data_IF_211622829569
#
_entry.id   IF_211622829569
#
_cell.length_a   1.000
_cell.length_b   1.000
_cell.length_c   1.000
_cell.angle_alpha   90.00
_cell.angle_beta   90.00
_cell.angle_gamma   90.00
#
_symmetry.space_group_name_H-M   'P 1'
#
loop_
_entity.id
_entity.type
_entity.pdbx_description
1 polymer ?
#
# COMPACT_ATOMS: atom_id res chain seq x y z
N UNK A 1 1.76 18.55 12.09
CA UNK A 1 3.21 19.34 11.76
C UNK A 1 2.79 20.62 11.68
N UNK A 2 3.69 21.77 11.67
CA UNK A 2 3.71 23.13 11.72
C UNK A 2 3.26 24.32 10.33
N UNK A 3 2.94 25.16 10.01
CA UNK A 3 3.36 25.91 9.03
C UNK A 3 4.70 26.59 9.06
N UNK A 4 5.24 26.12 7.99
CA UNK A 4 6.95 27.22 7.46
C UNK A 4 6.79 28.32 7.33
N UNK A 5 5.52 28.87 6.84
CA UNK A 5 5.36 30.09 5.90
C UNK A 5 4.09 31.23 6.51
N UNK A 6 4.13 32.04 6.71
CA UNK A 6 2.92 33.17 7.06
C UNK A 6 1.46 32.54 6.90
N UNK A 7 0.86 32.14 7.67
CA UNK A 7 -0.89 31.05 7.15
C UNK A 7 -1.65 32.13 5.90
N UNK A 8 -1.42 33.71 6.07
CA UNK A 8 -2.38 34.48 5.11
C UNK A 8 -1.41 34.63 4.34
N UNK A 9 -0.23 34.18 3.92
CA UNK A 9 0.84 34.12 2.54
C UNK A 9 0.12 33.26 1.38
N UNK A 10 -0.21 32.01 2.15
CA UNK A 10 -0.88 30.64 1.58
C UNK A 10 -1.52 30.87 1.07
N UNK A 11 -1.94 29.99 -0.32
CA UNK A 11 -3.72 30.07 -0.93
C UNK A 11 -4.46 29.10 -0.15
N UNK A 12 -5.36 29.25 -0.16
CA UNK A 12 -6.40 28.14 0.13
C UNK A 12 -6.14 26.84 -0.26
N UNK A 13 -5.80 26.31 -1.52
CA UNK A 13 -5.20 25.26 -1.76
C UNK A 13 -3.71 24.65 -1.01
N UNK A 14 -2.92 25.58 -1.05
CA UNK A 14 -1.98 24.76 -0.21
C UNK A 14 -2.21 24.83 1.19
N UNK A 15 -2.65 25.36 1.77
CA UNK A 15 -3.47 24.88 3.28
C UNK A 15 -3.82 24.00 3.04
N UNK A 16 -4.70 23.54 2.33
CA UNK A 16 -5.56 22.34 2.02
C UNK A 16 -4.30 20.95 2.05
N UNK A 17 -3.81 21.32 1.00
CA UNK A 17 -2.73 20.24 0.77
C UNK A 17 -1.77 19.97 2.09
N UNK A 18 -1.44 20.98 2.69
CA UNK A 18 -0.99 20.95 4.05
C UNK A 18 -1.63 20.22 4.87
N UNK A 19 -3.08 20.33 4.75
CA UNK A 19 -3.62 19.18 5.98
C UNK A 19 -3.71 18.74 5.70
N UNK A 20 -3.78 18.10 4.60
CA UNK A 20 -3.73 16.38 3.86
C UNK A 20 -2.31 15.24 4.02
N UNK A 21 -1.38 16.34 3.68
CA UNK A 21 -0.10 15.82 4.07
C UNK A 21 0.50 15.79 5.60
N UNK A 22 0.04 16.68 6.24
CA UNK A 22 -0.18 16.79 8.06
C UNK A 22 -0.85 15.34 8.46
N UNK A 23 -2.41 14.97 7.85
CA UNK A 23 -2.90 14.07 8.56
C UNK A 23 -2.17 12.64 7.80
N UNK A 24 -1.94 13.23 6.77
CA UNK A 24 -1.04 11.57 6.11
C UNK A 24 0.33 11.04 7.26
N UNK A 25 0.98 11.65 7.21
CA UNK A 25 2.18 11.84 8.06
C UNK A 25 2.29 11.50 9.52
N UNK A 26 1.15 11.81 10.20
CA UNK A 26 0.53 11.64 11.33
C UNK A 26 -0.06 9.87 11.54
N UNK A 27 -0.79 9.64 10.24
CA UNK A 27 -1.44 8.14 10.03
C UNK A 27 0.30 7.34 9.85
N UNK A 28 1.07 7.41 9.05
CA UNK A 28 2.15 6.99 9.18
C UNK A 28 3.25 7.17 10.33
N UNK A 29 3.21 7.71 10.43
CA UNK A 29 3.59 8.03 12.64
C UNK A 29 2.89 6.58 13.47
N UNK A 30 1.86 6.86 13.35
CA UNK A 30 0.95 6.06 14.03
C UNK A 30 1.01 4.53 13.62
N UNK A 31 1.09 4.11 12.27
CA UNK A 31 1.27 2.71 12.20
C UNK A 31 2.76 2.66 12.08
N UNK A 32 4.17 3.14 12.61
CA UNK A 32 4.83 2.93 12.49
C UNK A 32 5.42 2.79 14.50
N UNK A 33 4.80 3.75 15.32
CA UNK A 33 4.94 3.79 16.35
C UNK A 33 4.08 2.20 17.09
N UNK A 34 2.64 2.01 16.33
CA UNK A 34 1.74 0.73 16.65
C UNK A 34 2.62 -0.48 16.32
N UNK A 35 3.07 -0.20 15.35
CA UNK A 35 4.35 -1.83 14.84
C UNK A 35 5.41 -1.87 15.45
N UNK A 36 6.42 -0.97 16.25
CA UNK A 36 6.96 -0.64 17.54
C UNK A 36 6.36 -2.02 19.07
N UNK A 37 5.04 -1.01 19.11
CA UNK A 37 4.78 -1.22 20.62
C UNK A 37 4.06 -3.23 19.88
N UNK A 38 3.47 -2.97 19.16
CA UNK A 38 3.17 -4.42 18.83
C UNK A 38 4.21 -5.56 19.38
N UNK A 39 5.13 -5.35 18.66
CA UNK A 39 6.66 -6.20 18.90
C UNK A 39 7.14 -6.36 20.07
N UNK A 40 6.87 -5.54 21.21
CA UNK A 40 7.14 -5.68 22.48
C UNK A 40 6.34 -6.13 23.39
N UNK A 41 4.57 -6.37 23.34
CA UNK A 41 3.62 -6.10 23.80
C UNK A 41 3.68 -7.80 24.32
N UNK A 42 3.27 -7.93 25.73
CA UNK A 42 3.44 -8.96 26.20
C UNK A 42 2.14 -9.83 26.45
N UNK A 43 0.99 -8.61 26.60
CA UNK A 43 -0.55 -8.69 26.57
C UNK A 43 -1.09 -8.95 24.99
N UNK A 44 -1.72 -10.41 24.90
CA UNK A 44 -1.94 -10.66 23.48
C UNK A 44 -3.99 -10.18 23.06
N UNK A 45 -4.00 -9.71 24.44
CA UNK A 45 -5.37 -8.94 24.36
C UNK A 45 -4.59 -7.31 23.37
N UNK A 46 -4.17 -6.84 24.24
CA UNK A 46 -3.44 -5.32 23.63
C UNK A 46 -2.78 -5.35 22.69
N UNK A 47 -1.92 -6.39 22.54
CA UNK A 47 -1.23 -6.59 21.27
C UNK A 47 -2.10 -6.94 19.75
N UNK A 48 -3.28 -7.52 20.25
CA UNK A 48 -4.35 -7.72 19.40
C UNK A 48 -5.00 -6.03 18.36
N UNK A 49 -5.51 -5.13 19.87
CA UNK A 49 -6.02 -3.80 19.34
C UNK A 49 -4.84 -2.81 19.08
N UNK A 50 -3.76 -3.21 19.04
CA UNK A 50 -2.61 -2.19 18.59
C UNK A 50 -2.47 -2.32 17.26
N UNK A 51 -2.80 -3.80 17.03
CA UNK A 51 -2.29 -4.13 15.53
C UNK A 51 -3.22 -4.12 14.83
N UNK A 52 -4.93 -3.77 15.24
CA UNK A 52 -6.05 -3.89 14.64
C UNK A 52 -5.84 -2.62 14.14
N UNK A 53 -5.43 -1.67 15.04
CA UNK A 53 -5.64 0.10 14.84
C UNK A 53 -4.38 0.27 13.98
N UNK A 54 -3.04 -0.49 14.15
CA UNK A 54 -2.06 0.18 12.95
C UNK A 54 -2.73 -0.38 11.72
N UNK A 55 -3.33 -1.15 11.28
CA UNK A 55 -3.92 -1.65 10.31
C UNK A 55 -4.93 -0.91 9.59
N UNK A 56 -5.64 -0.26 10.46
CA UNK A 56 -7.13 1.18 9.95
C UNK A 56 -6.18 2.20 9.39
N UNK A 57 -4.49 2.70 10.15
CA UNK A 57 -4.28 3.61 9.80
C UNK A 57 -3.69 3.53 8.63
N UNK A 58 -3.16 2.71 8.41
CA UNK A 58 -2.81 2.51 6.50
C UNK A 58 -4.23 2.78 6.05
N UNK A 59 -5.53 2.14 6.08
CA UNK A 59 -6.37 2.40 5.06
C UNK A 59 -6.27 3.95 5.34
N UNK A 60 -6.52 4.80 6.91
CA UNK A 60 -6.76 6.87 6.67
C UNK A 60 -5.48 6.96 5.66
N UNK A 61 -4.27 6.57 5.64
CA UNK A 61 -2.94 6.78 4.94
C UNK A 61 -3.51 6.43 3.25
N UNK A 62 -3.86 5.60 3.02
CA UNK A 62 -4.00 4.99 1.30
C UNK A 62 -5.36 6.07 1.57
N UNK A 63 -6.29 6.25 2.00
CA UNK A 63 -7.36 7.47 1.48
C UNK A 63 -6.55 8.68 1.13
N UNK A 64 -5.81 9.39 2.18
CA UNK A 64 -5.36 10.86 1.96
C UNK A 64 -4.14 11.00 0.87
N UNK A 65 -3.37 9.87 0.75
CA UNK A 65 -2.55 9.92 -0.44
C UNK A 65 -3.45 9.72 -1.74
N UNK A 66 -4.70 8.77 -1.97
CA UNK A 66 -5.33 9.05 -3.28
C UNK A 66 -6.15 10.51 -3.39
N UNK A 67 -6.44 11.11 -2.10
CA UNK A 67 -7.00 12.37 -2.07
C UNK A 67 -5.56 13.54 -2.70
N UNK A 68 -4.48 12.84 -2.42
CA UNK A 68 -3.35 14.19 -2.95
C UNK A 68 -2.93 13.83 -4.36
N UNK A 69 -2.99 12.32 -4.61
CA UNK A 69 -2.99 12.24 -6.00
C UNK A 69 -4.22 12.50 -7.10
N UNK A 70 -5.16 12.64 -6.80
CA UNK A 70 -6.19 13.58 -7.40
C UNK A 70 -5.87 15.18 -7.73
N UNK A 71 -4.84 15.35 -6.72
CA UNK A 71 -5.30 16.95 -6.74
C UNK A 71 -3.64 17.25 -7.25
N UNK A 72 -2.55 16.62 -7.09
CA UNK A 72 -1.20 17.17 -7.36
C UNK A 72 -0.62 15.97 -8.80
N UNK A 73 -0.73 16.79 -9.86
CA UNK A 73 -0.48 15.73 -11.10
C UNK A 73 0.33 15.40 -11.09
N UNK A 74 2.02 15.77 -10.26
CA UNK A 74 2.93 15.14 -9.75
C UNK A 74 3.09 13.84 -9.00
N UNK A 75 2.32 13.78 -7.86
CA UNK A 75 2.20 12.94 -7.34
C UNK A 75 1.50 11.88 -8.43
N UNK A 76 0.36 12.14 -8.84
CA UNK A 76 -0.44 10.95 -10.03
C UNK A 76 0.69 10.37 -10.90
N UNK A 77 1.67 11.30 -11.29
CA UNK A 77 2.71 10.50 -12.08
C UNK A 77 3.64 9.57 -11.78
N UNK A 78 4.32 10.23 -10.50
CA UNK A 78 5.46 8.75 -9.83
C UNK A 78 4.18 7.76 -9.36
N UNK A 79 3.28 8.26 -8.53
CA UNK A 79 2.48 7.19 -7.66
C UNK A 79 2.34 5.78 -9.18
N UNK A 80 1.84 6.33 -10.46
CA UNK A 80 1.56 5.54 -11.56
C UNK A 80 2.90 4.65 -11.80
N UNK A 81 4.59 5.53 -11.65
CA UNK A 81 5.42 4.82 -12.12
C UNK A 81 5.40 3.93 -11.21
N UNK A 82 5.43 4.15 -9.95
CA UNK A 82 6.27 2.89 -8.67
C UNK A 82 5.09 1.81 -8.38
N UNK A 83 3.98 2.14 -8.34
CA UNK A 83 2.90 1.85 -7.58
C UNK A 83 3.11 0.25 -8.48
N UNK A 84 2.32 -0.55 -7.68
CA UNK A 84 1.68 -2.07 -8.40
C UNK A 84 2.53 -2.33 -9.29
N UNK A 85 3.90 -2.02 -9.49
CA UNK A 85 5.19 -2.40 -10.09
C UNK A 85 5.86 -3.88 -9.79
N UNK A 86 6.41 -4.49 -10.30
CA UNK A 86 7.91 -5.41 -9.94
C UNK A 86 9.20 -5.13 -10.12
N UNK A 87 10.16 -5.72 -9.66
CA UNK A 87 11.36 -5.50 -10.09
C UNK A 87 12.27 -4.30 -8.97
N UNK A 88 13.17 -4.19 -9.70
CA UNK A 88 14.24 -2.83 -8.75
C UNK A 88 13.62 -1.39 -8.78
N UNK A 89 12.57 -1.02 -7.65
CA UNK A 89 12.65 0.05 -7.73
C UNK A 89 13.61 1.04 -8.03
N UNK A 90 14.49 1.03 -8.01
CA UNK A 90 15.36 2.01 -8.56
C UNK A 90 15.79 2.57 -10.18
N UNK A 91 15.54 1.18 -10.53
CA UNK A 91 15.14 1.43 -12.12
C UNK A 91 13.99 1.36 -12.94
N UNK A 92 12.89 1.69 -12.24
CA UNK A 92 11.49 1.80 -12.73
C UNK A 92 11.18 2.96 -14.05
N UNK A 93 12.22 4.22 -13.33
CA UNK A 93 12.00 5.79 -13.86
C UNK A 93 12.47 5.44 -15.47
N UNK A 94 13.41 4.51 -15.32
CA UNK A 94 14.94 4.42 -16.58
C UNK A 94 13.46 3.38 -17.88
N UNK A 95 12.47 2.86 -17.17
CA UNK A 95 12.41 1.48 -17.76
C UNK A 95 10.93 2.48 -18.98
N UNK A 96 10.71 3.34 -18.62
CA UNK A 96 9.98 4.00 -19.59
C UNK A 96 8.39 3.00 -18.98
N UNK A 97 7.44 4.06 -18.03
CA UNK A 97 6.12 3.53 -17.48
C UNK A 97 5.82 3.45 -18.86
N UNK A 98 5.55 2.32 -18.85
CA UNK A 98 4.43 1.10 -19.84
C UNK A 98 3.48 0.85 -18.77
N UNK A 99 2.25 1.83 -18.95
CA UNK A 99 1.50 1.58 -18.32
C UNK A 99 1.15 0.47 -17.28
N UNK A 100 0.75 0.17 -16.08
CA UNK A 100 0.70 -0.60 -14.91
C UNK A 100 -0.83 -1.51 -15.03
N UNK A 101 -0.70 -2.21 -15.74
CA UNK A 101 -1.77 -3.44 -15.93
C UNK A 101 -1.55 -4.40 -16.74
N UNK A 102 -1.10 -5.27 -16.02
CA UNK A 102 -2.09 -6.88 -15.98
C UNK A 102 -0.98 -7.99 -14.98
N UNK A 103 -1.03 -8.16 -13.70
CA UNK A 103 -0.80 -9.31 -12.87
C UNK A 103 -1.99 -10.39 -13.31
N UNK A 104 -1.23 -10.77 -14.49
CA UNK A 104 -2.16 -12.20 -14.86
C UNK A 104 -1.27 -12.91 -14.01
N UNK A 105 -2.31 -13.75 -12.75
CA UNK A 105 -2.17 -14.51 -12.09
C UNK A 105 -2.38 -15.98 -12.67
N UNK A 106 -0.85 -16.28 -13.48
CA UNK A 106 -0.50 -17.86 -13.52
C UNK A 106 -0.77 -18.82 -12.12
N UNK A 107 -1.88 -19.34 -11.93
CA UNK A 107 -2.01 -20.23 -11.18
C UNK A 107 -1.67 -21.97 -11.98
N UNK A 108 -1.31 -22.72 -11.20
CA UNK A 108 -1.59 -23.81 -11.46
C UNK A 108 -0.30 -24.86 -12.81
N UNK A 109 0.67 -25.69 -12.41
CA UNK A 109 0.76 -27.10 -12.70
C UNK A 109 1.71 -27.78 -11.17
N UNK A 110 1.09 -28.19 -10.70
CA UNK A 110 1.71 -29.37 -9.43
C UNK A 110 0.67 -30.70 -9.85
N UNK A 111 0.93 -31.61 -10.50
CA UNK A 111 1.37 -32.89 -10.30
C UNK A 111 0.28 -33.45 -9.62
N UNK A 112 -0.45 -34.59 -10.02
CA UNK A 112 -1.12 -35.56 -9.19
C UNK A 112 -1.14 -36.66 -10.66
N UNK A 113 -0.12 -37.61 -9.80
CA UNK A 113 0.27 -39.13 -10.82
C UNK A 113 -1.04 -39.44 -10.03
N UNK A 114 -1.47 -40.67 -10.67
CA UNK A 114 -2.00 -42.01 -10.56
C UNK A 114 -2.08 -43.00 -11.58
N UNK A 115 -1.21 -43.91 -11.16
CA UNK A 115 -1.28 -45.34 -12.37
C UNK A 115 -2.58 -46.17 -12.51
N UNK A 116 -2.85 -46.79 -13.64
CA UNK A 116 -3.39 -47.75 -13.80
C UNK A 116 -3.45 -49.14 -12.56
N UNK A 117 -4.83 -49.54 -12.88
CA UNK A 117 -5.35 -50.67 -12.69
C UNK A 117 -6.77 -50.91 -13.80
N UNK A 118 -6.50 -51.82 -14.49
CA UNK A 118 -7.28 -52.44 -15.69
C UNK A 118 -8.33 -53.41 -15.07
N UNK A 119 -9.27 -53.68 -15.41
CA UNK A 119 -10.47 -54.33 -15.75
C UNK A 119 -11.52 -53.95 -15.90
N UNK A 120 -12.36 -54.96 -17.13
CA UNK A 120 -13.32 -54.94 -18.06
C UNK A 120 -13.83 -55.55 -18.99
N UNK A 121 -13.54 -56.66 -18.62
CA UNK A 121 -13.98 -57.94 -20.21
C UNK A 121 -15.74 -58.06 -19.26
N UNK A 122 -16.64 -57.97 -20.09
CA UNK A 122 -17.90 -58.42 -19.80
C UNK A 122 -18.30 -58.66 -21.14
N UNK A 123 -19.27 -59.93 -21.03
CA UNK A 123 -19.68 -60.88 -21.95
C UNK A 123 -20.84 -60.21 -23.08
#
# INVERSE_FOLDING_TARGET
MAYHEPTEELSAEARNVHRALSSLCEELEAVNWYNQRADVLEDPQLKALIEHNRDEEIEHAAMLLEWLRRLLPKFDEELRTYLFSSGDITLLEEAGGEDGGEAQGSASSRASGSGSLGIGSLR
#
